data_IF_844081123452
#
_entry.id   IF_844081123452
#
_cell.length_a   1.000
_cell.length_b   1.000
_cell.length_c   1.000
_cell.angle_alpha   90.00
_cell.angle_beta   90.00
_cell.angle_gamma   90.00
#
_symmetry.space_group_name_H-M   'P 1'
#
loop_
_entity.id
_entity.type
_entity.pdbx_description
1 polymer ?
#
# COMPACT_ATOMS: atom_id res chain seq x y z
N UNK A 1 33.84 -42.84 -33.53
CA UNK A 1 32.32 -42.21 -32.96
C UNK A 1 32.42 -41.52 -31.75
N UNK A 2 32.58 -39.84 -32.30
CA UNK A 2 31.83 -39.26 -31.16
C UNK A 2 30.28 -38.81 -31.24
N UNK A 3 29.90 -38.44 -30.35
CA UNK A 3 28.28 -37.68 -30.82
C UNK A 3 28.67 -37.06 -29.48
N UNK A 4 28.26 -35.58 -30.74
CA UNK A 4 28.02 -34.05 -30.10
C UNK A 4 26.28 -34.04 -29.31
N UNK A 5 26.61 -33.95 -28.06
CA UNK A 5 24.44 -33.16 -27.71
C UNK A 5 24.13 -31.88 -28.57
N UNK A 6 23.18 -31.48 -28.65
CA UNK A 6 22.89 -30.42 -28.81
C UNK A 6 22.92 -29.82 -27.51
N UNK A 7 23.22 -28.79 -27.22
CA UNK A 7 22.59 -27.65 -26.60
C UNK A 7 21.59 -26.70 -26.57
N UNK A 8 20.66 -27.08 -26.02
CA UNK A 8 18.78 -26.35 -26.15
C UNK A 8 19.31 -25.03 -25.58
N UNK A 9 19.50 -23.71 -27.06
CA UNK A 9 19.87 -22.41 -26.31
C UNK A 9 18.77 -21.94 -25.49
N UNK A 10 18.06 -22.08 -24.61
CA UNK A 10 17.26 -21.22 -23.63
C UNK A 10 17.16 -19.32 -24.01
N UNK A 11 16.31 -18.65 -25.00
CA UNK A 11 16.42 -17.71 -25.49
C UNK A 11 15.64 -17.14 -24.18
N UNK A 12 16.41 -16.03 -23.38
CA UNK A 12 15.11 -15.31 -22.60
C UNK A 12 15.51 -14.38 -22.96
N UNK A 13 13.84 -13.95 -23.31
CA UNK A 13 13.81 -12.95 -24.17
C UNK A 13 13.04 -11.63 -23.08
N UNK A 14 13.98 -10.25 -22.94
CA UNK A 14 14.09 -9.44 -22.19
C UNK A 14 13.00 -8.60 -22.78
N UNK A 15 11.83 -8.08 -22.55
CA UNK A 15 10.90 -7.25 -23.15
C UNK A 15 11.74 -5.99 -22.39
N UNK A 16 12.58 -5.45 -22.96
CA UNK A 16 12.98 -3.68 -22.38
C UNK A 16 11.55 -2.48 -22.78
N UNK A 17 10.58 -2.33 -22.13
CA UNK A 17 9.51 -1.33 -22.09
C UNK A 17 10.51 -0.12 -22.03
N UNK A 18 10.47 0.90 -23.10
CA UNK A 18 11.05 2.25 -22.72
C UNK A 18 10.08 3.12 -22.27
N UNK A 19 9.97 3.50 -20.94
CA UNK A 19 9.17 4.78 -20.79
C UNK A 19 9.60 5.86 -20.90
N UNK A 20 9.46 6.25 -22.42
CA UNK A 20 9.42 7.84 -22.76
C UNK A 20 8.82 8.76 -21.07
N UNK A 21 9.70 9.27 -20.55
CA UNK A 21 9.75 10.34 -19.53
C UNK A 21 8.89 12.12 -20.53
N UNK A 22 6.81 11.63 -20.22
CA UNK A 22 6.51 13.08 -20.11
C UNK A 22 6.63 13.36 -19.33
N UNK A 23 5.77 14.84 -18.86
CA UNK A 23 5.83 15.66 -18.15
C UNK A 23 5.35 14.76 -16.51
N UNK A 24 5.54 14.92 -15.42
CA UNK A 24 5.74 14.26 -14.24
C UNK A 24 4.37 14.13 -14.26
N UNK A 25 3.43 13.02 -14.32
CA UNK A 25 1.75 13.15 -14.07
C UNK A 25 1.54 13.73 -12.51
N UNK A 26 0.19 13.98 -12.32
CA UNK A 26 -0.40 14.24 -11.05
C UNK A 26 0.00 12.92 -10.15
N UNK A 27 -0.05 11.85 -10.60
CA UNK A 27 0.44 10.59 -10.28
C UNK A 27 1.83 10.55 -9.37
N UNK A 28 2.90 10.82 -10.15
CA UNK A 28 4.13 10.50 -10.19
C UNK A 28 4.38 12.12 -9.28
N UNK A 29 3.35 12.98 -9.16
CA UNK A 29 3.73 14.08 -8.45
C UNK A 29 3.54 13.58 -6.48
N UNK A 30 1.90 12.76 -6.35
CA UNK A 30 1.54 12.00 -5.48
C UNK A 30 2.33 11.21 -4.52
N UNK A 31 3.05 10.49 -5.53
CA UNK A 31 4.17 9.25 -4.89
C UNK A 31 5.19 10.33 -4.23
N UNK A 32 5.82 10.95 -5.15
CA UNK A 32 6.82 11.75 -4.55
C UNK A 32 6.55 12.89 -3.22
N UNK A 33 5.44 12.97 -3.10
CA UNK A 33 5.09 13.92 -2.01
C UNK A 33 4.70 12.86 -0.76
N UNK A 34 4.23 11.44 -0.78
CA UNK A 34 4.09 10.10 -0.11
C UNK A 34 6.05 9.61 0.27
N UNK A 35 6.81 9.71 -0.62
CA UNK A 35 8.08 9.46 -0.36
C UNK A 35 8.66 10.37 0.45
N UNK A 36 8.39 12.06 0.26
CA UNK A 36 8.70 12.82 1.03
C UNK A 36 8.21 12.57 2.46
N UNK A 37 6.82 12.67 2.57
CA UNK A 37 6.37 11.95 3.95
C UNK A 37 6.87 11.38 4.65
N UNK A 38 7.08 9.73 4.37
CA UNK A 38 7.87 8.54 4.97
C UNK A 38 9.14 9.20 5.42
N UNK A 39 9.98 10.04 4.42
CA UNK A 39 11.04 9.93 4.97
C UNK A 39 11.21 11.37 5.99
N UNK A 40 10.31 12.08 6.65
CA UNK A 40 10.03 12.78 8.09
C UNK A 40 10.12 11.83 9.54
N UNK A 41 9.51 10.15 9.05
CA UNK A 41 9.69 9.27 9.89
C UNK A 41 10.99 9.09 10.60
N UNK A 42 11.05 8.45 11.46
CA UNK A 42 12.61 7.82 12.13
C UNK A 42 12.26 6.33 12.38
N UNK A 43 13.17 5.79 11.26
CA UNK A 43 12.30 3.85 11.76
C UNK A 43 12.75 3.57 12.82
N UNK A 44 14.34 4.42 13.37
CA UNK A 44 14.66 3.83 14.70
C UNK A 44 14.20 3.56 15.98
N UNK A 45 13.01 4.71 15.68
CA UNK A 45 11.81 4.35 16.81
C UNK A 45 11.27 3.10 17.15
N UNK A 46 10.99 2.38 16.06
CA UNK A 46 10.31 0.49 16.00
C UNK A 46 11.22 -0.59 15.89
N UNK A 47 10.74 -1.15 17.19
CA UNK A 47 11.66 -2.41 17.13
C UNK A 47 11.21 -2.89 15.71
N UNK A 48 12.44 -3.80 15.36
CA UNK A 48 12.45 -5.03 14.27
C UNK A 48 11.18 -5.99 14.51
N UNK A 49 10.49 -6.22 13.61
CA UNK A 49 9.55 -7.19 13.60
C UNK A 49 10.35 -8.86 13.15
N UNK A 50 10.50 -9.53 14.52
CA UNK A 50 11.49 -10.07 14.14
C UNK A 50 10.98 -11.70 14.71
N UNK A 51 11.76 -12.88 14.77
CA UNK A 51 10.84 -13.76 15.31
C UNK A 51 9.44 -14.63 15.00
N UNK A 52 8.97 -15.06 15.31
CA UNK A 52 7.88 -16.28 15.24
C UNK A 52 6.99 -14.94 15.54
N UNK A 53 6.04 -15.31 14.48
CA UNK A 53 4.71 -14.32 14.80
C UNK A 53 3.18 -15.03 14.95
N UNK A 54 2.34 -15.98 16.50
CA UNK A 54 1.73 -16.89 15.93
C UNK A 54 0.30 -15.89 15.94
N UNK A 55 -0.13 -16.12 14.93
CA UNK A 55 -1.64 -15.22 14.19
C UNK A 55 -2.90 -16.12 15.24
N UNK A 56 -3.12 -15.28 16.13
CA UNK A 56 -4.10 -15.15 16.79
C UNK A 56 -5.63 -14.79 15.82
N UNK A 57 -6.70 -15.51 15.84
CA UNK A 57 -8.16 -14.74 15.41
C UNK A 57 -9.02 -14.91 16.55
N UNK A 58 -9.93 -13.72 16.51
CA UNK A 58 -9.97 -12.48 15.84
C UNK A 58 -8.95 -11.33 16.45
N UNK A 59 -8.05 -11.76 17.26
CA UNK A 59 -7.29 -10.81 17.81
C UNK A 59 -6.14 -9.57 16.65
N UNK A 60 -5.84 -10.98 15.74
CA UNK A 60 -4.99 -10.09 14.76
C UNK A 60 -5.67 -9.47 13.43
N UNK A 61 -7.23 -9.40 13.57
CA UNK A 61 -8.24 -8.50 12.14
C UNK A 61 -7.80 -7.17 12.74
N UNK A 62 -6.95 -6.67 14.38
CA UNK A 62 -7.38 -4.94 14.63
C UNK A 62 -6.14 -4.74 13.95
N UNK A 63 -6.09 -3.01 14.11
CA UNK A 63 -3.95 -3.15 14.05
C UNK A 63 -3.15 -3.52 15.38
N UNK A 64 -2.20 -3.44 14.45
CA UNK A 64 -0.87 -3.81 15.33
C UNK A 64 0.14 -2.42 15.62
N UNK A 65 -0.16 -1.63 16.55
CA UNK A 65 0.45 -0.34 16.61
C UNK A 65 2.16 -0.26 16.53
N UNK A 66 2.46 -1.24 17.06
CA UNK A 66 4.01 -1.51 17.71
C UNK A 66 5.01 -1.81 16.17
N UNK A 67 3.68 -2.34 15.36
CA UNK A 67 4.89 -2.47 13.56
C UNK A 67 4.52 -1.00 13.16
N UNK A 68 6.27 -0.90 12.59
CA UNK A 68 6.40 0.52 11.79
C UNK A 68 5.06 1.01 10.47
N UNK A 69 4.87 0.08 9.96
CA UNK A 69 4.05 -0.03 8.76
C UNK A 69 3.05 -1.27 9.17
N UNK A 70 1.68 -0.81 8.69
CA UNK A 70 0.66 -1.70 8.13
C UNK A 70 -0.41 -1.46 7.09
N UNK A 71 -1.33 -2.46 6.54
CA UNK A 71 -1.71 -2.56 5.60
C UNK A 71 -3.03 -3.03 5.68
N UNK A 72 -4.08 -2.23 5.15
CA UNK A 72 -5.17 -3.22 4.68
C UNK A 72 -5.54 -2.99 2.91
N UNK A 73 -5.79 -4.40 2.37
CA UNK A 73 -6.40 -4.16 0.79
C UNK A 73 -7.30 -4.94 0.82
N UNK A 74 -8.23 -4.69 -0.49
CA UNK A 74 -9.21 -5.39 -0.60
C UNK A 74 -9.13 -5.25 -2.50
N UNK A 75 -9.36 -6.22 -3.24
CA UNK A 75 -9.53 -6.20 -4.77
C UNK A 75 -10.66 -7.23 -4.49
N UNK A 76 -11.25 -6.82 -5.54
CA UNK A 76 -12.77 -7.09 -5.92
C UNK A 76 -12.82 -7.11 -7.77
N UNK A 77 -13.40 -8.76 -8.45
CA UNK A 77 -14.01 -8.15 -9.55
C UNK A 77 -15.70 -7.96 -9.39
N UNK A 78 -16.31 -7.08 -9.41
CA UNK A 78 -17.36 -6.62 -9.67
C UNK A 78 -17.96 -6.96 -11.30
N UNK A 79 -19.39 -6.61 -11.09
CA UNK A 79 -20.28 -6.70 -12.14
C UNK A 79 -21.32 -5.72 -12.19
N UNK A 80 -21.50 -4.19 -12.51
CA UNK A 80 -21.95 -2.98 -12.74
C UNK A 80 -23.24 -3.16 -12.90
N UNK A 81 -24.50 -2.94 -12.41
CA UNK A 81 -25.52 -3.04 -13.03
C UNK A 81 -26.14 -3.39 -14.39
N UNK A 82 -25.15 -3.21 -15.36
CA UNK A 82 -25.72 -3.44 -16.36
C UNK A 82 -24.95 -4.61 -17.37
N UNK A 83 -24.43 -5.15 -16.04
CA UNK A 83 -23.79 -6.52 -16.15
C UNK A 83 -22.19 -6.62 -16.71
N UNK A 84 -22.03 -5.05 -16.70
CA UNK A 84 -20.50 -4.88 -17.21
C UNK A 84 -19.07 -5.32 -16.34
N UNK A 85 -18.28 -6.25 -16.50
CA UNK A 85 -17.11 -6.54 -15.31
C UNK A 85 -16.53 -4.92 -14.95
N UNK A 86 -16.33 -4.50 -13.75
CA UNK A 86 -15.66 -3.94 -13.17
C UNK A 86 -14.59 -4.09 -12.47
N UNK A 87 -13.60 -3.63 -12.22
CA UNK A 87 -12.54 -4.18 -11.01
C UNK A 87 -12.19 -3.13 -10.28
N UNK A 88 -12.60 -3.61 -8.44
CA UNK A 88 -12.11 -2.40 -7.57
C UNK A 88 -11.13 -2.89 -7.13
N UNK A 89 -9.60 -2.23 -6.89
CA UNK A 89 -8.60 -2.35 -5.53
C UNK A 89 -8.70 -0.79 -4.70
N UNK A 90 -8.50 -1.07 -3.34
CA UNK A 90 -8.57 -0.79 -2.09
C UNK A 90 -7.57 -0.74 -1.58
N UNK A 91 -6.69 0.29 -0.89
CA UNK A 91 -6.01 -0.13 0.09
C UNK A 91 -5.63 1.08 0.71
N UNK A 92 -5.49 0.77 2.28
CA UNK A 92 -5.40 1.99 3.40
C UNK A 92 -3.86 1.35 4.03
N UNK A 93 -3.23 2.27 4.01
CA UNK A 93 -1.79 1.76 4.86
C UNK A 93 -1.86 3.25 5.99
N UNK A 94 -1.63 2.89 7.17
CA UNK A 94 -0.51 3.25 8.30
C UNK A 94 0.93 3.13 8.40
N UNK A 95 1.25 4.00 8.15
CA UNK A 95 2.80 4.54 8.76
C UNK A 95 3.27 4.98 9.60
N UNK A 96 3.63 4.55 10.86
CA UNK A 96 4.17 5.17 11.82
C UNK A 96 5.63 6.16 11.37
N UNK A 97 5.83 7.25 11.75
CA UNK A 97 6.51 8.61 12.04
C UNK A 97 7.45 8.08 13.51
N UNK A 98 6.90 7.97 14.02
CA UNK A 98 7.55 8.64 15.64
C UNK A 98 6.57 7.18 16.62
N UNK A 99 7.57 6.13 17.51
CA UNK A 99 6.82 5.38 18.03
C UNK A 99 6.25 6.42 19.43
N UNK A 100 7.04 6.94 20.05
CA UNK A 100 6.37 8.19 20.98
C UNK A 100 5.40 9.12 20.42
N UNK A 101 4.36 9.17 21.57
CA UNK A 101 3.41 10.62 21.50
C UNK A 101 4.22 11.93 21.10
N UNK A 102 3.59 12.75 20.59
CA UNK A 102 4.77 14.00 20.93
C UNK A 102 3.62 14.83 21.64
N UNK A 103 4.15 16.18 22.66
CA UNK A 103 3.68 17.19 23.28
C UNK A 103 3.34 18.02 22.36
N UNK A 104 3.47 18.13 21.22
CA UNK A 104 2.79 18.74 20.55
C UNK A 104 1.62 18.19 19.23
N UNK A 105 -0.02 18.35 19.68
CA UNK A 105 -0.70 17.35 18.77
C UNK A 105 -0.47 17.92 17.79
N UNK A 106 0.01 19.41 16.86
CA UNK A 106 -0.03 18.80 15.68
C UNK A 106 1.19 18.53 15.14
N UNK A 107 2.08 17.54 15.41
CA UNK A 107 2.81 16.81 15.10
C UNK A 107 2.59 15.16 15.17
N UNK A 108 2.31 14.55 14.19
CA UNK A 108 1.97 13.17 13.15
C UNK A 108 2.86 12.28 13.97
N UNK A 109 2.31 11.52 14.54
CA UNK A 109 3.42 10.22 14.70
C UNK A 109 2.39 9.20 13.67
N UNK A 110 2.00 9.46 12.80
CA UNK A 110 1.68 8.32 11.63
C UNK A 110 1.09 9.52 11.00
N UNK A 111 1.88 8.79 9.36
CA UNK A 111 0.87 9.20 8.24
C UNK A 111 -0.34 8.09 7.71
N UNK A 112 -1.47 8.08 7.15
CA UNK A 112 -2.81 6.97 6.31
C UNK A 112 -2.58 7.89 5.41
N UNK A 113 -2.64 6.20 4.56
CA UNK A 113 -2.22 6.76 3.10
C UNK A 113 -3.88 5.88 2.41
N UNK A 114 -4.78 6.65 2.19
CA UNK A 114 -5.94 5.43 1.26
C UNK A 114 -5.91 5.75 -0.20
N UNK A 115 -5.93 5.02 -0.85
CA UNK A 115 -6.26 5.15 -2.43
C UNK A 115 -7.31 3.85 -2.94
N UNK A 116 -7.58 3.77 -3.90
CA UNK A 116 -9.01 3.36 -4.61
C UNK A 116 -8.23 3.56 -6.11
N UNK A 117 -8.91 2.35 -6.60
CA UNK A 117 -8.74 2.24 -8.02
C UNK A 117 -9.68 1.69 -8.46
N UNK A 118 -10.56 2.06 -9.63
CA UNK A 118 -11.83 1.18 -10.10
C UNK A 118 -11.47 1.28 -11.83
N UNK A 119 -11.33 0.32 -12.63
CA UNK A 119 -11.27 0.05 -13.83
C UNK A 119 -12.60 -0.66 -14.36
N UNK A 120 -12.87 -0.39 -15.69
CA UNK A 120 -14.17 -1.28 -16.61
C UNK A 120 -13.73 -0.45 -17.92
N UNK A 121 -14.90 -1.07 -18.65
CA UNK A 121 -14.88 -0.74 -19.62
C UNK A 121 -15.13 0.72 -20.20
N UNK A 122 -16.06 1.51 -19.13
CA UNK A 122 -16.35 2.85 -19.25
C UNK A 122 -16.11 3.51 -18.29
N UNK A 123 -15.35 3.08 -16.97
CA UNK A 123 -14.48 3.46 -16.08
C UNK A 123 -12.90 3.27 -16.09
N UNK A 124 -12.30 4.57 -15.80
CA UNK A 124 -10.71 4.39 -14.72
C UNK A 124 -10.55 5.43 -14.13
N UNK A 125 -10.87 5.31 -13.16
CA UNK A 125 -10.58 6.21 -12.17
C UNK A 125 -9.79 5.76 -10.96
N UNK A 126 -8.96 6.94 -10.44
CA UNK A 126 -8.12 6.63 -9.55
C UNK A 126 -8.17 7.95 -8.22
N UNK A 127 -8.05 7.61 -7.28
CA UNK A 127 -8.26 8.29 -6.39
C UNK A 127 -7.44 8.18 -4.63
N UNK A 128 -6.59 9.25 -4.14
CA UNK A 128 -5.79 9.57 -2.95
C UNK A 128 -5.64 10.17 -2.35
N UNK A 129 -5.93 9.80 -0.92
CA UNK A 129 -5.94 10.84 0.52
C UNK A 129 -4.99 10.21 1.14
N UNK A 130 -4.11 11.30 1.92
CA UNK A 130 -3.37 11.48 3.38
C UNK A 130 -3.97 12.20 4.51
N UNK A 131 -3.87 11.14 5.49
CA UNK A 131 -3.99 11.81 6.71
C UNK A 131 -3.09 11.76 7.81
N UNK A 132 -3.13 12.77 8.88
CA UNK A 132 -2.00 12.61 10.00
C UNK A 132 -2.72 11.91 11.30
N UNK A 133 -3.72 11.41 11.19
CA UNK A 133 -4.38 10.76 11.79
C UNK A 133 -5.67 11.60 12.99
N UNK A 134 -5.49 11.64 14.11
CA UNK A 134 -5.87 12.86 14.77
C UNK A 134 -7.35 12.68 14.79
N UNK A 135 -8.14 11.25 14.71
CA UNK A 135 -9.47 10.81 14.60
C UNK A 135 -10.12 11.17 13.55
N UNK A 136 -9.18 12.09 12.34
CA UNK A 136 -9.74 11.59 10.78
C UNK A 136 -9.84 10.79 9.72
N UNK A 137 -8.23 9.67 10.62
CA UNK A 137 -7.75 8.41 10.40
C UNK A 137 -7.73 7.44 11.67
N UNK A 138 -8.09 5.95 11.44
CA UNK A 138 -7.70 4.89 12.75
C UNK A 138 -8.63 3.70 12.48
N UNK A 139 -8.23 3.11 13.17
CA UNK A 139 -9.11 1.67 13.56
C UNK A 139 -9.80 1.60 14.90
N UNK A 140 -11.01 0.76 14.60
CA UNK A 140 -11.30 0.10 15.61
C UNK A 140 -11.44 -1.45 15.45
N UNK A 141 -10.64 -2.25 16.34
CA UNK A 141 -10.88 -3.73 16.37
C UNK A 141 -12.13 -4.11 16.84
N UNK A 142 -12.50 -4.02 18.00
CA UNK A 142 -14.01 -4.23 18.47
C UNK A 142 -14.83 -3.85 17.41
N UNK A 143 -14.89 -3.42 16.55
CA UNK A 143 -15.99 -2.58 15.67
C UNK A 143 -15.82 -3.51 14.29
N UNK A 144 -14.25 -3.96 14.00
CA UNK A 144 -13.73 -4.05 12.91
C UNK A 144 -13.69 -3.06 11.81
N UNK A 145 -13.32 -2.03 12.09
CA UNK A 145 -13.83 -0.96 11.00
C UNK A 145 -12.05 -0.16 10.76
N UNK A 146 -11.75 0.56 10.10
CA UNK A 146 -10.58 0.96 9.60
C UNK A 146 -11.16 2.43 8.16
N UNK A 147 -10.95 3.47 8.99
CA UNK A 147 -11.22 4.75 8.31
C UNK A 147 -10.18 6.05 7.93
N UNK A 148 -10.54 6.57 6.75
CA UNK A 148 -9.89 7.70 6.67
C UNK A 148 -10.66 9.47 6.07
#
# INVERSE_FOLDING_TARGET
>A
MAGKRPRTGLSLLVGLVFFLAGPASAQDARESLYEQLVSLGNEADFPPLDGAWELTLPGDHGAHPGARSESWSVVAHLTDADGVPVSLQFSLARLGLRAEASANPLQPTALFRGHVILTGAAVDLAEEKLSRGLGAAGHDAAASQVWL
#
